data_IF_923303284364
#
_entry.id   IF_923303284364
#
_cell.length_a   1.000
_cell.length_b   1.000
_cell.length_c   1.000
_cell.angle_alpha   90.00
_cell.angle_beta   90.00
_cell.angle_gamma   90.00
#
_symmetry.space_group_name_H-M   'P 1'
#
loop_
_entity.id
_entity.type
_entity.pdbx_description
1 polymer ?
#
# COMPACT_ATOMS: atom_id res chain seq x y z
N UNK A 1 28.89 16.28 -51.17
CA UNK A 1 30.69 15.76 -50.26
C UNK A 1 29.70 16.35 -48.85
N UNK A 2 29.09 15.49 -48.31
CA UNK A 2 29.75 14.60 -46.64
C UNK A 2 29.98 15.71 -45.80
N UNK A 3 29.04 15.97 -44.81
CA UNK A 3 29.03 15.17 -43.12
C UNK A 3 27.93 15.43 -43.20
N UNK A 4 26.73 13.97 -43.24
CA UNK A 4 25.59 13.79 -42.39
C UNK A 4 26.37 13.25 -41.33
N UNK A 5 26.83 14.21 -40.23
CA UNK A 5 27.07 13.63 -38.95
C UNK A 5 26.27 12.28 -38.39
N UNK A 6 26.92 11.23 -38.33
CA UNK A 6 26.54 9.96 -38.08
C UNK A 6 25.40 10.61 -36.70
N UNK A 7 24.19 10.00 -37.17
CA UNK A 7 23.49 9.63 -36.06
C UNK A 7 23.64 7.60 -35.59
N UNK A 8 24.95 7.68 -34.78
CA UNK A 8 25.05 6.48 -34.46
C UNK A 8 23.86 5.64 -34.08
N UNK A 9 23.85 4.78 -34.13
CA UNK A 9 22.56 3.75 -33.91
C UNK A 9 22.82 3.02 -32.34
N UNK A 10 22.20 3.39 -31.97
CA UNK A 10 22.86 2.83 -30.66
C UNK A 10 22.15 1.20 -30.14
N UNK A 11 22.80 1.01 -30.31
CA UNK A 11 22.50 -0.61 -30.03
C UNK A 11 21.69 -1.15 -28.84
N UNK A 12 20.93 -2.29 -29.04
CA UNK A 12 19.61 -2.27 -28.12
C UNK A 12 20.47 -2.43 -27.14
N UNK A 13 20.27 -2.57 -25.41
CA UNK A 13 20.45 -2.82 -24.48
C UNK A 13 21.32 -2.36 -23.66
N UNK A 14 22.28 -1.27 -24.82
CA UNK A 14 23.34 -0.09 -23.97
C UNK A 14 22.55 1.14 -23.61
N UNK A 15 22.88 1.16 -21.74
CA UNK A 15 22.70 2.66 -21.13
C UNK A 15 22.74 3.69 -21.75
N UNK A 16 21.73 4.44 -21.88
CA UNK A 16 21.33 5.61 -22.44
C UNK A 16 22.12 6.66 -21.51
N UNK A 17 22.36 6.88 -20.43
CA UNK A 17 22.90 7.39 -19.51
C UNK A 17 24.21 6.95 -19.09
N UNK A 18 24.95 8.38 -18.46
CA UNK A 18 26.37 7.97 -18.24
C UNK A 18 25.98 8.03 -16.52
N UNK A 19 25.26 8.14 -15.74
CA UNK A 19 24.67 7.66 -14.07
C UNK A 19 24.95 6.19 -13.86
N UNK A 20 25.02 5.80 -12.65
CA UNK A 20 24.36 4.48 -12.07
C UNK A 20 22.81 4.49 -12.19
N UNK A 21 22.52 3.61 -13.45
CA UNK A 21 21.16 3.13 -13.30
C UNK A 21 20.70 2.15 -12.57
N UNK A 22 20.57 1.85 -11.15
CA UNK A 22 20.68 0.75 -10.34
C UNK A 22 20.12 1.01 -9.61
N UNK A 23 19.30 0.33 -9.40
CA UNK A 23 18.26 0.37 -8.61
C UNK A 23 19.17 0.39 -6.67
N UNK A 24 18.61 1.71 -5.56
CA UNK A 24 19.68 1.17 -4.49
C UNK A 24 19.18 0.63 -3.21
N UNK A 25 17.41 0.04 -3.56
CA UNK A 25 16.16 -0.83 -3.04
C UNK A 25 16.95 -2.08 -3.36
N UNK A 26 16.75 -3.38 -2.94
CA UNK A 26 16.96 -4.50 -3.40
C UNK A 26 15.83 -5.15 -3.67
N UNK A 27 15.36 -5.99 -4.46
CA UNK A 27 14.55 -6.51 -5.46
C UNK A 27 13.28 -6.90 -4.24
N UNK A 28 13.56 -7.67 -3.49
CA UNK A 28 13.06 -8.18 -2.38
C UNK A 28 12.12 -7.21 -1.29
N UNK A 29 13.13 -5.90 -0.91
CA UNK A 29 12.34 -4.87 0.08
C UNK A 29 11.89 -4.22 -0.99
N UNK A 30 11.70 -3.96 -2.63
CA UNK A 30 10.76 -3.33 -3.06
C UNK A 30 9.16 -4.41 -3.27
N UNK A 31 9.70 -5.78 -3.41
CA UNK A 31 8.34 -6.49 -3.35
C UNK A 31 7.82 -6.56 -2.51
N UNK A 32 8.51 -6.50 -0.87
CA UNK A 32 7.64 -6.43 0.14
C UNK A 32 7.01 -4.98 0.47
N UNK A 33 7.69 -4.05 -0.29
CA UNK A 33 6.83 -2.58 0.33
C UNK A 33 5.52 -2.48 -1.29
N UNK A 34 6.08 -2.99 -2.25
CA UNK A 34 4.26 -3.15 -2.91
C UNK A 34 3.45 -3.63 -2.73
N UNK A 35 3.66 -4.89 -2.39
CA UNK A 35 2.68 -5.41 -1.55
C UNK A 35 2.18 -5.22 0.04
N UNK A 36 2.86 -4.09 0.96
CA UNK A 36 2.16 -3.26 1.65
C UNK A 36 1.35 -2.48 1.17
N UNK A 37 2.27 -1.41 0.08
CA UNK A 37 1.17 -0.49 -0.01
C UNK A 37 -0.02 -1.03 -1.60
N UNK A 38 0.17 -1.87 -1.75
CA UNK A 38 -1.14 -2.10 -2.67
C UNK A 38 -2.30 -2.37 -2.01
N UNK A 39 -2.38 -3.26 -0.64
CA UNK A 39 -3.09 -3.25 0.40
C UNK A 39 -3.79 -1.82 0.97
N UNK A 40 -2.98 -0.90 0.62
CA UNK A 40 -3.16 0.59 0.67
C UNK A 40 -4.08 1.41 -0.09
N UNK A 41 -3.72 0.47 -1.52
CA UNK A 41 -3.89 1.76 -2.59
C UNK A 41 -4.91 1.52 -2.95
N UNK A 42 -6.21 2.00 -2.47
CA UNK A 42 -7.90 2.10 -2.23
C UNK A 42 -8.73 2.83 -1.49
N UNK A 43 -9.38 3.59 -2.45
CA UNK A 43 -10.04 4.74 -1.58
C UNK A 43 -10.89 4.52 -0.62
N UNK A 44 -11.54 3.40 -0.51
CA UNK A 44 -12.57 2.72 0.27
C UNK A 44 -11.50 2.15 1.80
N UNK A 45 -10.89 1.29 1.77
CA UNK A 45 -9.81 1.18 2.29
C UNK A 45 -8.93 1.70 3.55
N UNK A 46 -8.92 3.53 2.42
CA UNK A 46 -8.41 3.98 3.53
C UNK A 46 -9.03 5.14 4.29
N UNK A 47 -10.42 4.97 3.62
CA UNK A 47 -11.61 5.37 4.51
C UNK A 47 -11.82 4.58 5.48
N UNK A 48 -12.11 3.47 5.50
CA UNK A 48 -12.01 2.56 6.61
C UNK A 48 -11.09 2.57 7.76
N UNK A 49 -10.24 2.19 7.16
CA UNK A 49 -8.63 2.85 7.94
C UNK A 49 -8.78 4.18 9.28
N UNK A 50 -9.23 4.84 7.99
CA UNK A 50 -9.39 6.17 8.73
C UNK A 50 -10.44 6.68 9.93
N UNK A 51 -11.92 5.62 9.53
CA UNK A 51 -12.80 5.28 10.56
C UNK A 51 -12.34 4.65 11.63
N UNK A 52 -11.70 3.51 11.43
CA UNK A 52 -11.12 2.46 12.48
C UNK A 52 -10.25 3.57 13.17
N UNK A 53 -9.02 4.13 12.90
CA UNK A 53 -8.58 4.86 13.72
C UNK A 53 -8.95 5.55 14.52
N UNK A 54 -9.98 6.10 14.20
CA UNK A 54 -10.33 7.56 15.26
C UNK A 54 -11.21 6.85 15.91
N UNK A 55 -11.51 5.68 15.85
CA UNK A 55 -12.93 5.00 16.85
C UNK A 55 -11.46 3.45 17.60
N UNK A 56 -12.05 3.96 18.98
CA UNK A 56 -10.47 2.75 19.67
C UNK A 56 -11.05 1.57 19.95
N UNK A 57 -11.37 0.92 18.52
CA UNK A 57 -11.32 -0.74 18.22
C UNK A 57 -12.51 -1.03 18.32
N UNK A 58 -13.43 -0.57 18.18
CA UNK A 58 -14.69 -1.54 17.85
C UNK A 58 -15.71 -1.10 16.97
N UNK A 59 -15.74 -0.29 16.03
CA UNK A 59 -16.16 -0.68 14.83
C UNK A 59 -17.33 -1.80 14.24
N UNK A 60 -18.63 -1.66 14.06
CA UNK A 60 -18.91 -2.93 13.49
C UNK A 60 -19.25 -2.48 12.07
N UNK A 61 -19.20 -3.83 10.95
CA UNK A 61 -19.56 -3.63 9.95
C UNK A 61 -20.77 -2.88 9.58
N UNK A 62 -22.02 -2.72 10.23
CA UNK A 62 -23.04 -1.57 9.66
C UNK A 62 -22.86 -0.51 10.03
N UNK A 63 -22.10 0.36 11.10
CA UNK A 63 -20.95 1.69 11.26
C UNK A 63 -20.17 1.60 10.05
N UNK A 64 -19.76 1.03 9.31
CA UNK A 64 -18.63 1.30 8.07
C UNK A 64 -19.08 1.24 7.11
N UNK A 65 -21.05 0.49 6.76
CA UNK A 65 -21.63 0.89 5.88
C UNK A 65 -21.93 1.99 5.73
N UNK A 66 -22.25 2.63 7.26
CA UNK A 66 -22.87 4.16 7.33
C UNK A 66 -22.07 5.32 6.78
N UNK A 67 -20.68 5.51 7.03
CA UNK A 67 -19.59 5.61 7.34
C UNK A 67 -18.95 5.78 5.65
N UNK A 68 -19.72 5.34 4.65
CA UNK A 68 -19.01 4.95 3.89
C UNK A 68 -20.39 5.06 2.35
N UNK A 69 -19.41 5.18 1.15
CA UNK A 69 -20.54 4.94 -0.06
C UNK A 69 -20.96 3.47 -0.68
N UNK A 70 -19.93 2.39 0.02
CA UNK A 70 -20.47 1.42 -0.29
C UNK A 70 -20.80 0.20 0.47
N UNK A 71 -21.97 -0.47 -0.12
CA UNK A 71 -22.68 -1.53 0.71
C UNK A 71 -21.82 -2.65 1.15
N UNK A 72 -22.61 -2.99 2.26
CA UNK A 72 -22.30 -4.27 3.40
C UNK A 72 -21.19 -4.98 2.85
N UNK A 73 -21.44 -5.61 1.66
CA UNK A 73 -20.78 -6.78 1.12
C UNK A 73 -19.46 -6.48 0.32
N UNK A 74 -19.17 -5.56 0.27
CA UNK A 74 -18.12 -4.32 -0.38
C UNK A 74 -17.30 -3.87 0.07
N UNK A 75 -17.89 -3.24 1.97
CA UNK A 75 -16.84 -3.24 2.86
C UNK A 75 -16.51 -4.71 3.13
N UNK A 76 -17.40 -5.63 3.61
CA UNK A 76 -16.92 -6.99 3.87
C UNK A 76 -15.73 -7.44 3.05
N UNK A 77 -15.37 -7.33 2.12
CA UNK A 77 -14.69 -7.95 1.19
C UNK A 77 -13.36 -7.06 1.31
N UNK A 78 -13.78 -5.37 1.49
CA UNK A 78 -12.03 -4.67 1.39
C UNK A 78 -11.89 -4.87 3.53
N UNK A 79 -12.65 -5.39 3.97
CA UNK A 79 -12.10 -5.91 5.72
C UNK A 79 -11.75 -6.99 5.33
N UNK A 80 -11.80 -7.75 4.51
CA UNK A 80 -11.00 -8.82 4.43
C UNK A 80 -9.55 -9.07 3.80
N UNK A 81 -9.66 -8.24 3.15
CA UNK A 81 -8.24 -7.73 2.68
C UNK A 81 -7.48 -7.39 2.73
N UNK A 82 -7.98 -6.36 3.78
CA UNK A 82 -6.86 -5.60 5.19
C UNK A 82 -6.79 -6.75 6.40
N UNK A 83 -7.56 -8.02 6.59
CA UNK A 83 -7.17 -8.58 7.43
C UNK A 83 -5.63 -9.44 7.41
N UNK A 84 -6.57 -9.72 5.68
CA UNK A 84 -4.94 -10.82 5.18
C UNK A 84 -3.97 -10.42 5.06
N UNK A 85 -4.14 -8.89 5.03
CA UNK A 85 -3.11 -8.20 5.45
C UNK A 85 -2.33 -7.91 6.49
N UNK A 86 -3.22 -8.34 7.50
CA UNK A 86 -2.75 -7.72 9.06
C UNK A 86 -2.93 -6.33 9.38
N UNK A 87 -3.26 -5.62 8.61
CA UNK A 87 -3.32 -4.45 8.89
C UNK A 87 -4.71 -3.84 10.13
N UNK A 88 -5.73 -4.71 9.51
CA UNK A 88 -7.04 -3.89 10.44
C UNK A 88 -6.95 -6.00 11.20
N UNK A 89 -7.78 -6.22 12.27
CA UNK A 89 -8.00 -7.61 12.86
C UNK A 89 -9.60 -7.30 13.37
N UNK A 90 -9.74 -8.20 14.01
CA UNK A 90 -11.42 -7.93 14.61
C UNK A 90 -11.80 -8.82 15.32
N UNK A 91 -12.46 -8.73 16.54
CA UNK A 91 -13.25 -9.04 17.58
C UNK A 91 -14.68 -9.77 17.49
N UNK A 92 -15.10 -10.60 17.96
CA UNK A 92 -16.21 -11.03 18.17
C UNK A 92 -16.60 -11.21 19.70
N UNK A 93 -18.20 -10.63 19.49
CA UNK A 93 -18.99 -10.22 20.61
C UNK A 93 -20.09 -11.03 20.51
N UNK A 94 -20.56 -12.49 20.68
CA UNK A 94 -21.72 -13.08 20.17
C UNK A 94 -21.84 -13.50 18.96
N UNK A 95 -22.67 -12.36 18.41
CA UNK A 95 -23.30 -12.53 16.71
C UNK A 95 -22.77 -11.31 15.89
N UNK A 96 -22.07 -10.53 16.80
CA UNK A 96 -21.47 -9.12 15.95
C UNK A 96 -19.54 -9.16 15.81
N UNK A 97 -19.39 -9.13 14.96
CA UNK A 97 -18.06 -8.48 14.78
C UNK A 97 -17.42 -7.34 14.53
N UNK A 98 -16.93 -6.89 15.56
CA UNK A 98 -15.93 -5.30 15.67
C UNK A 98 -14.43 -5.31 15.23
N UNK A 99 -14.18 -4.43 14.68
CA UNK A 99 -13.23 -4.11 13.21
C UNK A 99 -12.30 -3.38 14.31
N UNK A 100 -10.78 -3.52 13.91
CA UNK A 100 -9.97 -2.64 14.76
C UNK A 100 -8.81 -2.33 13.84
N UNK A 101 -7.92 -1.24 14.09
CA UNK A 101 -6.70 -1.36 13.27
C UNK A 101 -5.43 -1.97 13.96
N UNK A 102 -4.78 -2.62 13.37
CA UNK A 102 -3.82 -3.23 14.45
C UNK A 102 -2.40 -2.05 14.03
N UNK A 103 -2.17 -1.43 15.62
CA UNK A 103 -1.35 -0.51 15.27
C UNK A 103 0.09 -1.11 15.06
N UNK A 104 0.73 -1.73 15.61
CA UNK A 104 1.92 -2.39 15.34
C UNK A 104 2.20 -2.66 14.20
N UNK A 105 1.42 -3.59 13.32
CA UNK A 105 1.53 -3.66 11.97
C UNK A 105 1.43 -2.32 11.11
N UNK A 106 0.55 -1.30 11.54
CA UNK A 106 0.67 -0.34 11.05
C UNK A 106 2.31 0.68 11.66
N UNK A 107 2.46 0.39 12.34
CA UNK A 107 3.99 1.31 12.81
C UNK A 107 4.88 0.74 12.37
N UNK A 108 4.98 -0.71 11.51
CA UNK A 108 5.71 -1.31 11.05
C UNK A 108 5.95 -0.97 9.35
N UNK A 109 5.17 -0.91 8.83
CA UNK A 109 4.85 -0.25 7.73
C UNK A 109 5.02 0.91 7.57
N UNK A 110 4.66 2.06 8.55
CA UNK A 110 5.21 3.15 8.58
C UNK A 110 6.58 3.56 8.36
N UNK A 111 7.45 2.79 9.26
CA UNK A 111 8.74 3.00 9.53
C UNK A 111 9.40 2.47 7.94
N UNK A 112 8.97 1.16 7.66
CA UNK A 112 9.56 0.91 6.32
C UNK A 112 9.52 1.74 5.71
N UNK A 113 8.34 2.46 4.96
CA UNK A 113 7.93 3.45 3.91
C UNK A 113 8.90 4.84 4.19
N UNK A 114 9.44 4.77 5.22
CA UNK A 114 9.45 6.39 6.23
C UNK A 114 11.19 5.99 5.41
N UNK A 115 11.93 4.89 6.12
CA UNK A 115 13.55 4.19 5.31
C UNK A 115 13.72 4.27 3.97
N UNK A 116 12.46 4.15 3.27
CA UNK A 116 12.62 4.29 1.59
C UNK A 116 12.34 5.36 1.37
N UNK A 117 11.63 6.54 1.87
CA UNK A 117 11.19 7.57 1.17
C UNK A 117 12.42 8.36 1.83
N UNK A 118 13.03 8.19 2.67
CA UNK A 118 14.19 8.71 3.06
C UNK A 118 15.51 8.83 2.08
N UNK A 119 15.08 6.98 1.70
CA UNK A 119 16.39 6.96 0.47
C UNK A 119 16.67 7.50 -0.77
N UNK A 120 14.94 8.48 -1.16
CA UNK A 120 15.13 8.99 -2.37
C UNK A 120 15.63 10.86 -2.44
N UNK A 121 15.61 11.42 -1.37
CA UNK A 121 16.05 12.74 -1.41
C UNK A 121 17.30 12.46 -0.60
#
# INVERSE_FOLDING_TARGET
MTSRAERAERARGTRCCDGEARPTVSANEAEALSRAFEVLAHPVRLQLLDVLARNEGRVCVCDLEAATTVKQPTVSHHLKLLREAGIVDSERHGVWAYYFVNREALESLRNDADKFLAGLG
#
